data_IF_495073282454
#
_entry.id   IF_495073282454
#
_cell.length_a   1.000
_cell.length_b   1.000
_cell.length_c   1.000
_cell.angle_alpha   90.00
_cell.angle_beta   90.00
_cell.angle_gamma   90.00
#
_symmetry.space_group_name_H-M   'P 1'
#
loop_
_entity.id
_entity.type
_entity.pdbx_description
1 polymer ?
#
# COMPACT_ATOMS: atom_id res chain seq x y z
N UNK A 1 -8.08 1.63 26.55
CA UNK A 1 -8.60 0.23 25.98
C UNK A 1 -8.16 -1.09 26.19
N UNK A 2 -7.56 -1.51 26.60
CA UNK A 2 -7.80 -2.82 27.32
C UNK A 2 -8.73 -3.35 28.74
N UNK A 3 -9.18 -2.21 29.82
CA UNK A 3 -10.12 -1.94 30.54
C UNK A 3 -11.38 -2.13 29.42
N UNK A 4 -11.57 -1.61 28.28
CA UNK A 4 -12.92 -1.63 27.28
C UNK A 4 -13.28 -2.88 26.79
N UNK A 5 -11.98 -3.77 26.31
CA UNK A 5 -11.80 -4.97 25.49
C UNK A 5 -12.48 -5.96 26.74
N UNK A 6 -12.25 -5.48 28.38
CA UNK A 6 -12.61 -6.68 29.32
C UNK A 6 -13.90 -6.36 29.65
N UNK A 7 -13.95 -5.21 29.19
CA UNK A 7 -15.88 -4.76 29.48
C UNK A 7 -16.92 -4.80 28.84
N UNK A 8 -16.38 -4.65 27.82
CA UNK A 8 -16.97 -4.54 26.09
C UNK A 8 -16.51 -5.58 25.11
N UNK A 9 -17.28 -5.89 24.72
CA UNK A 9 -17.19 -6.77 23.29
C UNK A 9 -16.75 -6.17 21.89
N UNK A 10 -17.94 -5.20 22.03
CA UNK A 10 -17.70 -4.01 20.99
C UNK A 10 -16.42 -3.29 20.39
N UNK A 11 -15.59 -3.43 21.46
CA UNK A 11 -14.41 -2.48 21.24
C UNK A 11 -13.55 -3.32 20.00
N UNK A 12 -13.51 -2.07 19.32
CA UNK A 12 -12.62 -2.85 17.90
C UNK A 12 -11.64 -3.56 18.19
N UNK A 13 -11.19 -4.60 17.54
CA UNK A 13 -10.21 -5.68 17.78
C UNK A 13 -8.84 -5.00 17.24
N UNK A 14 -8.85 -4.94 15.80
CA UNK A 14 -8.46 -4.53 14.93
C UNK A 14 -6.81 -3.63 15.81
N UNK A 15 -8.09 -2.13 15.55
CA UNK A 15 -7.11 -0.84 16.46
C UNK A 15 -6.12 -1.38 17.88
N UNK A 16 -6.90 -2.43 18.96
CA UNK A 16 -6.32 -2.81 19.72
C UNK A 16 -5.26 -3.64 19.66
N UNK A 17 -4.99 -5.14 18.63
CA UNK A 17 -4.26 -5.63 18.21
C UNK A 17 -2.93 -4.94 17.81
N UNK A 18 -3.38 -4.27 16.87
CA UNK A 18 -2.55 -2.86 15.75
C UNK A 18 -1.24 -2.25 16.80
N UNK A 19 -1.97 -1.58 18.11
CA UNK A 19 -1.39 -0.82 19.01
C UNK A 19 -0.65 -1.87 19.79
N UNK A 20 -0.91 -3.31 20.26
CA UNK A 20 -0.09 -3.96 21.20
C UNK A 20 1.28 -4.31 20.24
N UNK A 21 1.12 -4.56 18.42
CA UNK A 21 2.23 -4.76 17.98
C UNK A 21 2.99 -4.11 17.85
N UNK A 22 2.22 -2.47 17.61
CA UNK A 22 3.38 -1.47 17.68
C UNK A 22 4.25 -0.93 18.86
N UNK A 23 3.77 -1.41 20.09
CA UNK A 23 4.56 -1.41 21.14
C UNK A 23 5.23 -2.75 21.55
N UNK A 24 5.59 -3.22 20.37
CA UNK A 24 6.82 -4.79 20.89
C UNK A 24 6.27 -5.80 21.49
N UNK A 25 4.72 -5.57 21.44
CA UNK A 25 4.48 -7.03 22.63
C UNK A 25 4.33 -8.49 21.64
N UNK A 26 3.99 -8.09 20.14
CA UNK A 26 4.06 -9.14 19.28
C UNK A 26 5.24 -9.11 18.64
N UNK A 27 6.80 -9.29 19.21
CA UNK A 27 8.02 -8.43 18.69
C UNK A 27 7.78 -7.34 17.96
N UNK A 28 9.81 -6.98 17.42
CA UNK A 28 9.97 -6.21 16.71
C UNK A 28 8.97 -5.84 15.63
N UNK A 29 8.51 -4.05 15.61
CA UNK A 29 8.41 -3.91 14.63
C UNK A 29 9.11 -2.70 13.79
N UNK A 30 9.55 -2.66 12.50
CA UNK A 30 10.67 -1.63 11.88
C UNK A 30 9.39 -0.62 11.53
N UNK A 31 10.71 0.64 11.21
CA UNK A 31 9.10 1.83 10.92
C UNK A 31 9.02 1.52 9.46
N UNK A 32 9.20 0.14 8.86
CA UNK A 32 7.98 0.45 7.57
C UNK A 32 7.40 -0.26 8.10
N UNK A 33 7.19 -1.58 9.22
CA UNK A 33 5.93 -2.33 9.11
C UNK A 33 4.90 -1.21 10.21
N UNK A 34 5.48 -0.10 10.69
CA UNK A 34 4.50 1.06 11.27
C UNK A 34 3.81 2.06 10.54
N UNK A 35 4.72 2.55 9.66
CA UNK A 35 3.98 3.02 8.51
C UNK A 35 3.03 2.39 7.73
N UNK A 36 2.97 0.95 7.53
CA UNK A 36 2.33 0.12 6.99
C UNK A 36 1.11 0.31 8.18
N UNK A 37 1.20 -0.55 9.25
CA UNK A 37 -0.23 -0.18 10.35
C UNK A 37 -0.82 1.04 10.21
N UNK A 38 -0.18 2.39 10.00
CA UNK A 38 -0.78 3.42 10.31
C UNK A 38 -1.93 3.74 8.90
N UNK A 39 -1.17 3.50 7.45
CA UNK A 39 -1.79 3.36 6.52
C UNK A 39 -3.11 2.61 6.55
N UNK A 40 -2.75 1.19 7.12
CA UNK A 40 -3.59 0.02 7.25
C UNK A 40 -4.85 1.07 8.01
N UNK A 41 -4.93 1.58 8.92
CA UNK A 41 -6.03 2.30 9.91
C UNK A 41 -6.25 3.14 9.46
N UNK A 42 -5.54 4.17 8.52
CA UNK A 42 -5.95 5.17 8.00
C UNK A 42 -6.77 4.50 6.92
N UNK A 43 -6.69 3.45 6.28
CA UNK A 43 -8.04 2.66 5.39
C UNK A 43 -8.93 2.16 5.79
N UNK A 44 -9.14 1.61 7.26
CA UNK A 44 -10.09 0.96 7.40
C UNK A 44 -10.92 1.84 8.15
N UNK A 45 -10.65 3.11 8.61
CA UNK A 45 -11.92 4.04 8.81
C UNK A 45 -12.44 5.37 7.49
N UNK A 46 -12.17 4.07 6.70
CA UNK A 46 -12.25 5.19 5.33
C UNK A 46 -14.25 4.53 5.39
N UNK A 47 -15.14 5.01 4.58
CA UNK A 47 -16.82 4.62 4.38
C UNK A 47 -16.77 3.50 3.20
N UNK A 48 -15.46 4.25 2.24
CA UNK A 48 -15.27 2.74 1.40
C UNK A 48 -14.12 1.63 1.38
N UNK A 49 -13.81 1.36 2.62
CA UNK A 49 -13.31 0.34 2.75
C UNK A 49 -13.89 -1.14 2.33
N UNK A 50 -13.38 -1.76 1.73
CA UNK A 50 -13.49 -3.26 1.48
C UNK A 50 -13.78 -4.51 2.24
N UNK A 51 -15.71 -4.83 2.89
CA UNK A 51 -16.10 -5.53 3.09
C UNK A 51 -15.00 -6.86 3.70
N UNK A 52 -15.11 -7.56 2.22
CA UNK A 52 -14.97 -9.11 1.90
C UNK A 52 -13.01 -8.95 2.86
N UNK A 53 -12.62 -7.71 2.41
CA UNK A 53 -10.78 -7.24 2.55
C UNK A 53 -11.04 -7.34 4.42
N UNK A 54 -11.66 -6.33 4.80
CA UNK A 54 -12.15 -6.08 6.41
C UNK A 54 -12.00 -7.34 7.61
N UNK A 55 -13.05 -8.63 6.41
CA UNK A 55 -13.74 -9.30 7.49
C UNK A 55 -12.35 -10.33 7.37
N UNK A 56 -11.15 -10.38 6.44
CA UNK A 56 -10.13 -11.33 6.28
C UNK A 56 -8.87 -10.71 7.08
N UNK A 57 -8.64 -9.29 7.18
CA UNK A 57 -8.17 -8.75 7.84
C UNK A 57 -8.27 -8.94 9.64
N UNK A 58 -9.75 -9.02 10.32
CA UNK A 58 -10.16 -8.97 10.95
C UNK A 58 -9.85 -10.51 11.55
N UNK A 59 -10.19 -11.91 10.54
CA UNK A 59 -10.33 -12.99 10.98
C UNK A 59 -8.70 -13.35 11.03
N UNK A 60 -7.25 -12.64 10.01
CA UNK A 60 -5.85 -12.81 10.78
C UNK A 60 -5.74 -12.20 11.86
N UNK A 61 -6.13 -11.19 12.47
CA UNK A 61 -5.84 -10.43 13.53
C UNK A 61 -6.37 -11.33 14.49
N UNK A 62 -7.61 -11.86 14.97
CA UNK A 62 -8.54 -12.65 15.78
C UNK A 62 -7.20 -13.90 15.91
N UNK A 63 -6.48 -14.56 14.97
CA UNK A 63 -6.13 -15.62 14.67
C UNK A 63 -4.58 -15.14 15.22
N UNK A 64 -3.95 -13.82 15.32
CA UNK A 64 -2.72 -13.55 15.50
C UNK A 64 -2.65 -13.70 17.12
N UNK A 65 -4.14 -13.05 17.71
CA UNK A 65 -4.50 -12.52 19.30
C UNK A 65 -5.89 -12.78 18.90
N UNK A 66 -5.98 -14.40 19.82
CA UNK A 66 -7.11 -14.77 20.22
C UNK A 66 -7.69 -14.21 21.26
N UNK A 67 -8.75 -12.87 21.61
CA UNK A 67 -9.74 -12.63 22.47
C UNK A 67 -9.51 -13.19 23.88
N UNK A 68 -10.07 -14.58 23.61
CA UNK A 68 -10.22 -15.55 24.84
C UNK A 68 -8.84 -15.60 25.60
N UNK A 69 -7.61 -16.03 24.88
CA UNK A 69 -7.10 -16.24 25.26
C UNK A 69 -6.21 -15.09 26.18
N UNK A 70 -6.33 -13.61 25.70
CA UNK A 70 -5.75 -12.12 25.93
C UNK A 70 -6.53 -12.22 27.18
N UNK A 71 -7.90 -12.81 27.08
CA UNK A 71 -8.85 -12.27 28.74
C UNK A 71 -8.46 -13.28 29.80
N UNK A 72 -8.24 -15.09 29.29
CA UNK A 72 -8.08 -15.90 30.20
C UNK A 72 -5.98 -15.84 30.94
N UNK A 73 -5.10 -14.99 29.86
CA UNK A 73 -3.93 -14.76 30.45
C UNK A 73 -4.05 -13.34 31.41
N UNK A 74 -5.25 -12.52 31.29
CA UNK A 74 -5.34 -11.34 31.86
C UNK A 74 -5.50 -11.34 33.56
N UNK A 75 -7.08 -12.16 33.46
CA UNK A 75 -7.47 -12.83 34.71
C UNK A 75 -6.19 -13.92 35.21
N UNK A 76 -5.25 -14.46 35.02
CA UNK A 76 -4.09 -15.03 35.67
C UNK A 76 -3.11 -14.41 35.88
N UNK A 77 -2.81 -13.21 35.34
CA UNK A 77 -1.85 -12.08 35.63
C UNK A 77 -2.18 -11.47 36.88
N UNK A 78 -3.34 -11.03 37.21
CA UNK A 78 -4.80 -10.32 38.18
C UNK A 78 -4.33 -10.89 39.29
N UNK A 79 -4.28 -12.32 39.33
CA UNK A 79 -4.13 -13.23 40.71
C UNK A 79 -2.83 -12.76 41.53
N UNK A 80 -1.94 -12.84 40.74
CA UNK A 80 -0.47 -12.04 41.03
C UNK A 80 -0.09 -10.71 41.10
N UNK A 81 -0.64 -9.88 40.39
CA UNK A 81 0.04 -8.79 40.25
C UNK A 81 -1.46 -7.81 40.37
N UNK A 82 -2.25 -7.51 40.70
CA UNK A 82 -3.48 -6.49 41.10
C UNK A 82 -4.24 -6.73 40.04
N UNK A 83 -4.73 -5.11 39.38
CA UNK A 83 -5.69 -5.37 38.27
C UNK A 83 -5.04 -6.03 36.90
N UNK A 84 -6.47 -6.56 36.39
CA UNK A 84 -6.40 -6.85 35.33
C UNK A 84 -6.03 -5.86 34.30
N UNK A 85 -6.51 -5.01 34.75
CA UNK A 85 -6.30 -3.42 33.62
C UNK A 85 -5.41 -2.92 33.61
N UNK A 86 -4.61 -3.00 35.09
CA UNK A 86 -3.28 -2.62 34.76
C UNK A 86 -2.44 -2.88 33.80
N UNK A 87 -1.54 -2.03 33.25
CA UNK A 87 -0.39 -1.72 31.61
C UNK A 87 0.20 -2.59 31.75
N UNK A 88 0.54 -3.29 33.12
CA UNK A 88 2.03 -4.04 33.15
C UNK A 88 1.17 -5.59 33.36
N UNK A 89 0.32 -5.60 33.42
CA UNK A 89 -0.62 -7.03 33.81
C UNK A 89 -1.09 -7.33 32.03
N UNK A 90 -2.12 -5.99 31.82
CA UNK A 90 -2.47 -6.18 29.99
C UNK A 90 -1.01 -6.72 29.23
N UNK A 91 -0.26 -5.81 29.23
CA UNK A 91 1.11 -6.31 28.37
C UNK A 91 1.88 -7.54 28.11
N UNK A 92 1.77 -7.87 29.68
CA UNK A 92 2.19 -9.30 29.80
C UNK A 92 1.34 -10.18 29.16
N UNK A 93 -0.27 -10.28 29.59
CA UNK A 93 -1.09 -11.61 29.19
C UNK A 93 -1.59 -10.99 27.65
N UNK A 94 -1.21 -9.80 27.04
CA UNK A 94 -1.38 -10.07 25.17
C UNK A 94 -0.05 -10.23 25.07
N UNK A 95 1.15 -10.10 25.25
CA UNK A 95 2.56 -11.74 24.95
C UNK A 95 2.25 -12.71 25.08
N UNK A 96 1.53 -13.02 25.99
CA UNK A 96 1.36 -14.46 26.26
C UNK A 96 0.13 -15.07 25.32
N UNK A 97 -0.74 -14.06 24.74
CA UNK A 97 -1.92 -14.81 23.96
C UNK A 97 -1.56 -14.71 22.88
N UNK A 98 -0.24 -14.11 22.29
CA UNK A 98 0.19 -13.68 20.66
C UNK A 98 0.38 -15.60 20.46
N UNK A 99 0.13 -15.74 18.97
CA UNK A 99 0.35 -17.00 18.23
C UNK A 99 1.77 -16.30 17.44
N UNK A 100 2.84 -16.62 17.72
CA UNK A 100 3.68 -16.09 17.04
C UNK A 100 4.11 -16.60 15.40
N UNK A 101 3.73 -17.49 14.93
CA UNK A 101 3.52 -17.79 13.76
C UNK A 101 2.26 -16.71 12.75
N UNK A 102 0.81 -16.44 13.08
CA UNK A 102 0.22 -15.61 12.74
C UNK A 102 0.55 -14.29 12.95
N UNK A 103 1.38 -13.80 13.92
CA UNK A 103 2.12 -12.74 14.22
C UNK A 103 3.24 -12.09 13.53
N UNK A 104 4.11 -13.01 12.87
CA UNK A 104 5.03 -12.87 11.84
C UNK A 104 4.32 -12.77 10.65
N UNK A 105 3.15 -13.87 9.95
CA UNK A 105 2.80 -13.30 8.77
C UNK A 105 2.14 -12.20 8.98
N UNK A 106 1.40 -11.32 10.23
CA UNK A 106 1.25 -10.10 10.55
C UNK A 106 2.05 -9.17 10.16
N UNK A 107 3.05 -9.09 10.87
CA UNK A 107 4.21 -8.51 10.81
C UNK A 107 4.83 -8.28 8.93
N UNK A 108 4.67 -9.35 8.52
CA UNK A 108 5.08 -9.09 6.97
C UNK A 108 3.90 -8.60 6.13
N UNK A 109 2.69 -8.84 6.18
CA UNK A 109 1.47 -8.18 5.41
C UNK A 109 1.93 -6.46 5.80
N UNK A 110 2.37 -6.16 7.03
CA UNK A 110 2.20 -4.38 7.57
C UNK A 110 3.67 -4.47 6.16
N UNK A 111 4.24 -4.90 6.51
CA UNK A 111 5.77 -4.64 6.19
C UNK A 111 5.17 -4.42 4.03
N UNK A 112 4.82 -5.39 3.88
CA UNK A 112 3.95 -4.93 2.45
C UNK A 112 3.09 -3.37 2.19
N UNK A 113 2.78 -3.24 2.84
CA UNK A 113 1.42 -2.15 2.99
C UNK A 113 2.81 -1.00 3.65
N UNK A 114 3.56 -1.14 3.85
CA UNK A 114 4.87 -0.25 4.21
C UNK A 114 5.50 0.34 3.10
N UNK A 115 5.48 -1.15 2.18
CA UNK A 115 6.63 -1.16 1.14
C UNK A 115 5.54 0.13 -0.11
N UNK A 116 3.91 -0.40 -0.30
CA UNK A 116 3.31 0.69 -0.74
C UNK A 116 3.34 2.22 -0.56
N UNK A 117 3.17 2.81 0.85
CA UNK A 117 3.34 3.90 1.77
C UNK A 117 4.41 4.63 1.17
N UNK A 118 5.60 3.76 1.35
CA UNK A 118 6.89 4.25 0.84
C UNK A 118 7.12 4.60 -0.53
N UNK A 119 6.87 3.93 -1.11
CA UNK A 119 6.38 4.05 -2.84
C UNK A 119 5.35 5.30 -3.19
N UNK A 120 4.88 5.83 -2.22
CA UNK A 120 3.51 6.45 -2.74
C UNK A 120 3.70 7.68 -1.16
N UNK A 121 2.97 7.75 -0.84
CA UNK A 121 2.18 8.35 0.66
C UNK A 121 1.29 7.30 1.70
N UNK A 122 1.51 7.92 2.63
CA UNK A 122 0.68 6.83 4.14
C UNK A 122 -0.90 7.18 3.30
N UNK A 123 -1.13 8.77 2.87
CA UNK A 123 -2.38 8.41 2.14
C UNK A 123 -3.01 7.73 0.97
N UNK A 124 -2.03 8.03 0.42
CA UNK A 124 -1.50 7.04 -1.68
C UNK A 124 -1.58 5.34 -1.11
N UNK A 125 -1.11 5.11 0.25
CA UNK A 125 -1.79 2.82 0.32
C UNK A 125 -2.70 3.50 0.73
N UNK A 126 -3.42 4.12 1.75
CA UNK A 126 -4.87 3.72 2.33
C UNK A 126 -5.93 3.92 1.48
N UNK A 127 -5.49 5.00 0.34
CA UNK A 127 -6.14 5.26 -1.26
C UNK A 127 -6.20 3.78 -2.25
N UNK A 128 -4.83 3.01 -1.96
CA UNK A 128 -4.57 1.73 -3.22
C UNK A 128 -5.25 0.77 -2.41
N UNK A 129 -5.20 0.59 -0.92
CA UNK A 129 -6.01 -0.48 -0.14
C UNK A 129 -7.56 -0.55 -0.38
N UNK A 130 -8.10 0.41 -0.80
CA UNK A 130 -10.02 0.69 -0.98
C UNK A 130 -10.05 -0.18 -2.20
N UNK A 131 -8.90 -0.85 -3.14
CA UNK A 131 -9.12 -0.99 -3.98
C UNK A 131 -8.85 -2.77 -4.33
N UNK A 132 -7.85 -3.36 -3.13
CA UNK A 132 -8.11 -4.53 -2.84
C UNK A 132 -9.17 -5.33 -2.10
N UNK A 133 -9.31 -6.51 -2.76
CA UNK A 133 -10.68 -7.65 -2.43
C UNK A 133 -9.49 -8.58 -1.51
N UNK A 134 -8.73 -8.71 -0.85
CA UNK A 134 -8.36 -9.97 -0.33
C UNK A 134 -6.78 -9.16 -0.34
N UNK A 135 -6.17 -10.12 1.21
CA UNK A 135 -4.80 -9.45 1.48
C UNK A 135 -3.59 -9.94 0.44
N UNK A 136 -4.05 -10.76 -0.29
CA UNK A 136 -3.66 -11.54 -1.56
C UNK A 136 -2.94 -10.26 -2.69
N UNK A 137 -3.89 -9.02 -2.51
CA UNK A 137 -3.93 -8.23 -3.83
C UNK A 137 -2.79 -7.02 -3.31
N UNK A 138 -2.15 -7.32 -2.00
CA UNK A 138 -0.97 -6.58 -1.90
C UNK A 138 0.10 -6.36 -2.47
N UNK A 139 0.65 -7.75 -2.60
CA UNK A 139 1.89 -7.52 -3.50
C UNK A 139 1.49 -7.32 -5.19
N UNK A 140 0.30 -7.15 -5.32
CA UNK A 140 -0.20 -6.48 -6.72
C UNK A 140 0.14 -4.78 -6.77
N UNK A 141 -0.62 -4.58 -5.77
CA UNK A 141 -0.65 -2.97 -5.65
C UNK A 141 0.50 -2.09 -5.16
N UNK A 142 1.68 -2.76 -4.40
CA UNK A 142 2.65 -2.80 -4.03
C UNK A 142 3.66 -2.89 -5.67
N UNK A 143 3.49 -3.66 -6.52
CA UNK A 143 4.28 -3.39 -7.58
C UNK A 143 3.68 -2.17 -8.42
N UNK A 144 2.44 -2.30 -8.18
CA UNK A 144 2.04 -0.74 -9.44
C UNK A 144 2.12 0.70 -8.62
N UNK A 145 2.38 0.62 -6.98
CA UNK A 145 2.97 1.39 -6.32
C UNK A 145 4.29 2.17 -6.58
N UNK A 146 4.84 0.68 -6.53
CA UNK A 146 6.39 0.86 -7.07
C UNK A 146 7.15 1.24 -8.89
N UNK A 147 5.90 1.04 -9.07
CA UNK A 147 6.46 1.51 -10.88
C UNK A 147 5.55 3.04 -11.29
N UNK A 148 4.46 3.13 -10.30
CA UNK A 148 3.44 4.59 -10.34
C UNK A 148 3.69 5.55 -9.78
N UNK A 149 4.17 5.23 -8.71
CA UNK A 149 4.07 6.67 -7.36
C UNK A 149 3.44 6.72 -6.66
N UNK A 150 3.03 7.88 -6.68
CA UNK A 150 1.66 8.70 -6.35
C UNK A 150 0.65 9.27 -7.11
N UNK A 151 1.20 8.83 -8.82
CA UNK A 151 -0.21 8.36 -9.86
C UNK A 151 -0.64 7.48 -9.72
N UNK A 152 -0.02 6.17 -9.08
CA UNK A 152 -1.11 4.99 -8.44
C UNK A 152 -1.89 5.43 -7.95
N UNK A 153 -2.17 6.24 -6.70
CA UNK A 153 -2.97 6.86 -5.88
C UNK A 153 -3.86 7.72 -6.79
N UNK A 154 -3.37 8.76 -7.26
CA UNK A 154 -3.91 9.36 -8.52
C UNK A 154 -5.01 8.86 -9.40
N UNK A 155 -4.84 7.35 -10.00
CA UNK A 155 -5.17 6.62 -10.80
C UNK A 155 -6.25 5.85 -10.07
N UNK A 156 -6.00 5.33 -8.67
CA UNK A 156 -7.36 4.92 -7.88
C UNK A 156 -7.81 5.94 -7.57
N UNK A 157 -7.94 6.97 -7.07
CA UNK A 157 -9.01 8.09 -7.16
C UNK A 157 -10.11 8.26 -8.48
N UNK A 158 -9.32 8.35 -9.34
CA UNK A 158 -10.03 8.51 -10.63
C UNK A 158 -11.40 7.05 -11.22
N UNK A 159 -11.03 5.68 -10.69
CA UNK A 159 -12.03 4.75 -11.78
C UNK A 159 -12.99 4.55 -10.01
N UNK A 160 -14.08 4.08 -11.01
CA UNK A 160 -15.06 3.86 -10.03
C UNK A 160 -14.95 2.53 -9.12
N UNK A 161 -15.43 2.74 -7.91
CA UNK A 161 -14.94 2.43 -6.73
C UNK A 161 -15.43 0.99 -6.31
N UNK A 162 -16.53 0.53 -7.10
CA UNK A 162 -17.07 -0.70 -7.13
C UNK A 162 -16.41 -1.86 -7.92
N UNK A 163 -15.70 -2.83 -7.97
CA UNK A 163 -15.84 -4.03 -9.34
C UNK A 163 -16.80 -4.46 -8.70
N UNK A 164 -17.74 -5.29 -9.90
CA UNK A 164 -18.94 -6.25 -9.68
C UNK A 164 -18.30 -7.42 -8.77
N UNK A 165 -18.74 -8.47 -7.23
CA UNK A 165 -18.58 -9.42 -6.56
C UNK A 165 -18.00 -9.94 -7.97
N UNK A 166 -16.98 -10.75 -7.67
CA UNK A 166 -16.50 -11.51 -8.36
C UNK A 166 -17.28 -13.18 -8.72
N UNK A 167 -18.58 -12.82 -9.31
CA UNK A 167 -19.14 -14.01 -9.89
C UNK A 167 -18.58 -14.60 -10.90
N UNK A 168 -18.28 -15.82 -11.33
CA UNK A 168 -17.80 -17.02 -12.14
C UNK A 168 -17.20 -16.40 -13.19
N UNK A 169 -16.32 -15.65 -13.45
CA UNK A 169 -15.19 -15.80 -14.63
C UNK A 169 -13.78 -15.52 -14.02
N UNK A 170 -12.85 -16.77 -14.16
CA UNK A 170 -11.57 -16.90 -14.13
C UNK A 170 -11.06 -16.31 -15.16
N UNK A 171 -10.64 -14.96 -14.59
CA UNK A 171 -9.79 -13.72 -15.17
C UNK A 171 -10.25 -12.05 -14.75
N UNK A 172 -11.47 -12.36 -13.71
CA UNK A 172 -11.54 -10.67 -13.22
C UNK A 172 -10.56 -9.87 -12.13
N UNK A 173 -9.76 -10.95 -11.98
CA UNK A 173 -8.68 -10.25 -11.38
C UNK A 173 -7.68 -9.52 -12.43
N UNK A 174 -7.58 -9.42 -13.61
CA UNK A 174 -6.67 -9.04 -14.47
C UNK A 174 -7.49 -7.99 -15.22
N UNK A 175 -8.52 -7.59 -15.11
CA UNK A 175 -9.25 -6.67 -15.49
C UNK A 175 -9.29 -5.20 -15.08
N UNK A 176 -8.92 -5.36 -13.18
CA UNK A 176 -9.02 -4.45 -12.06
C UNK A 176 -7.68 -3.77 -12.38
N UNK A 177 -6.57 -4.19 -12.53
CA UNK A 177 -5.14 -4.12 -13.06
C UNK A 177 -4.58 -3.52 -13.99
N UNK A 178 -5.44 -3.73 -14.89
CA UNK A 178 -5.44 -3.13 -16.85
C UNK A 178 -6.38 -2.31 -16.76
N UNK A 179 -7.15 -1.79 -16.26
CA UNK A 179 -7.83 -0.24 -15.43
C UNK A 179 -7.33 0.47 -15.02
N UNK A 180 -6.63 0.01 -13.53
CA UNK A 180 -5.79 0.97 -13.13
C UNK A 180 -4.13 1.12 -13.98
N UNK A 181 -3.58 0.11 -14.62
CA UNK A 181 -3.02 0.65 -15.89
C UNK A 181 -3.11 1.67 -16.97
N UNK A 182 -4.52 1.41 -17.39
CA UNK A 182 -4.66 2.29 -18.23
C UNK A 182 -5.12 4.08 -17.88
N UNK A 183 -5.61 3.87 -16.90
CA UNK A 183 -5.91 4.85 -15.98
C UNK A 183 -3.97 5.84 -15.86
N UNK A 184 -3.31 5.41 -15.56
CA UNK A 184 -1.99 5.51 -15.22
C UNK A 184 -1.44 6.10 -17.09
N UNK A 185 -1.73 4.73 -17.72
CA UNK A 185 -1.32 4.93 -19.34
C UNK A 185 -2.06 5.90 -19.87
N UNK A 186 -3.35 6.36 -19.46
CA UNK A 186 -3.87 7.80 -19.70
C UNK A 186 -4.12 8.78 -19.24
N UNK A 187 -3.28 9.19 -18.34
CA UNK A 187 -2.61 10.44 -17.39
C UNK A 187 -1.20 10.89 -18.31
N UNK A 188 -0.43 9.43 -18.33
CA UNK A 188 0.71 9.77 -18.90
C UNK A 188 0.64 10.38 -20.76
N UNK A 189 -0.36 9.77 -21.32
CA UNK A 189 -0.32 10.55 -22.74
C UNK A 189 -1.33 11.64 -22.58
N UNK A 190 -2.06 12.92 -21.52
CA UNK A 190 -2.56 13.87 -21.89
C UNK A 190 -1.17 14.61 -21.46
N UNK A 191 -0.28 13.92 -20.04
CA UNK A 191 0.95 14.79 -20.51
C UNK A 191 2.21 15.31 -21.32
N UNK A 192 1.64 13.62 -22.25
CA UNK A 192 2.88 14.25 -23.43
C UNK A 192 2.39 15.07 -24.13
N UNK A 193 1.08 15.03 -24.27
CA UNK A 193 0.16 15.80 -25.70
C UNK A 193 0.22 17.05 -24.87
N UNK A 194 0.36 17.68 -23.78
CA UNK A 194 0.14 19.64 -23.37
C UNK A 194 1.84 19.93 -22.71
N UNK A 195 2.97 18.59 -22.97
CA UNK A 195 4.28 19.01 -22.91
C UNK A 195 4.78 19.00 -25.11
N UNK A 196 4.39 18.39 -25.58
CA UNK A 196 4.55 18.70 -26.78
C UNK A 196 3.71 19.35 -27.38
N UNK A 197 2.40 20.11 -26.94
CA UNK A 197 1.99 21.59 -27.30
C UNK A 197 2.36 22.80 -26.90
N UNK A 198 3.58 22.61 -25.53
CA UNK A 198 3.82 23.86 -24.91
C UNK A 198 5.25 23.76 -25.79
N UNK A 199 6.12 22.97 -25.76
CA UNK A 199 7.35 22.63 -26.80
C UNK A 199 6.87 22.97 -28.17
N UNK A 200 5.92 22.53 -28.79
CA UNK A 200 5.65 23.20 -30.10
C UNK A 200 5.46 24.85 -30.15
N UNK A 201 4.97 25.26 -29.06
CA UNK A 201 4.48 26.78 -29.34
C UNK A 201 5.56 27.76 -28.81
N UNK A 202 6.59 27.05 -28.29
CA UNK A 202 7.88 27.98 -27.90
C UNK A 202 8.86 27.93 -29.67
N UNK A 203 8.31 26.96 -30.42
CA UNK A 203 9.16 26.86 -31.41
C UNK A 203 7.99 27.71 -32.66
N UNK A 204 7.99 29.00 -32.71
CA UNK A 204 7.48 30.01 -34.00
C UNK A 204 9.16 29.79 -34.48
N UNK A 205 9.47 29.48 -35.93
CA UNK A 205 10.28 29.86 -36.77
C UNK A 205 10.10 31.39 -37.02
N UNK A 206 11.08 32.09 -36.66
CA UNK A 206 11.31 33.57 -36.76
C UNK A 206 12.15 33.13 -38.12
N UNK A 207 11.31 33.51 -39.30
CA UNK A 207 11.48 33.98 -40.97
C UNK A 207 12.54 34.85 -41.00
N UNK A 208 13.93 34.86 -40.28
CA UNK A 208 14.96 35.25 -40.73
C UNK A 208 15.87 34.93 -42.21
N UNK A 209 15.12 34.98 -43.00
CA UNK A 209 15.65 34.07 -44.47
C UNK A 209 17.82 34.83 -44.70
N UNK A 210 18.58 33.91 -44.07
CA UNK A 210 19.49 34.70 -44.20
C UNK A 210 20.51 32.96 -44.80
N UNK A 211 20.28 33.49 -46.80
CA UNK A 211 21.17 32.68 -47.24
C UNK A 211 22.26 32.52 -47.40
N UNK A 212 23.04 30.89 -46.30
CA UNK A 212 24.53 30.78 -46.52
C UNK A 212 24.54 29.98 -47.55
N UNK A 213 25.28 30.41 -48.62
CA UNK A 213 25.52 29.16 -49.48
C UNK A 213 26.84 28.87 -49.13
N UNK A 214 26.83 27.32 -49.10
CA UNK A 214 27.33 26.15 -48.55
C UNK A 214 28.61 25.75 -49.96
N UNK A 215 29.87 26.50 -49.84
CA UNK A 215 30.71 26.07 -50.85
C UNK A 215 31.31 24.43 -50.65
N UNK A 216 30.63 23.11 -51.65
CA UNK A 216 31.07 21.71 -51.37
C UNK A 216 32.21 21.82 -52.00
N UNK A 217 33.47 21.34 -50.67
CA UNK A 217 34.75 20.93 -51.57
C UNK A 217 34.82 19.47 -51.18
N UNK A 218 35.22 19.19 -52.46
CA UNK A 218 34.91 17.81 -52.52
C UNK A 218 36.34 16.87 -52.59
N UNK A 219 36.59 15.71 -51.22
CA UNK A 219 37.73 16.12 -51.28
C UNK A 219 37.85 14.43 -52.09
N UNK A 220 38.85 14.33 -53.35
CA UNK A 220 39.24 12.82 -53.68
C UNK A 220 40.12 11.82 -52.84
N UNK A 221 39.60 11.15 -52.11
CA UNK A 221 40.51 10.07 -51.59
C UNK A 221 40.77 8.77 -52.54
N UNK A 222 42.89 9.52 -52.97
CA UNK A 222 43.08 8.09 -53.80
C UNK A 222 43.60 6.92 -52.51
N UNK A 223 43.18 5.87 -53.10
CA UNK A 223 43.55 4.68 -52.10
C UNK A 223 44.87 4.32 -52.67
N UNK A 224 46.16 3.64 -52.36
CA UNK A 224 47.20 3.16 -52.31
C UNK A 224 47.21 1.73 -51.80
N UNK A 225 47.16 0.95 -52.98
CA UNK A 225 47.64 -0.48 -52.78
C UNK A 225 49.01 -0.51 -52.10
N UNK A 226 48.92 -1.49 -51.52
CA UNK A 226 50.47 -2.14 -51.36
C UNK A 226 50.21 -3.54 -50.78
N UNK A 227 51.35 -4.33 -51.79
CA UNK A 227 51.44 -5.78 -51.58
C UNK A 227 52.39 -6.13 -50.39
#
# INVERSE_FOLDING_TARGET
MARALLADPETDPLQFVLTGFSLGLAGDMSARMNEGAAALVAATRREDFPEDLSAELHALLAQAMPIENFRTAARVSAEERGSPSDFDNASVAFAASINPEVAARTRALLAEIGDISAATSAAGAATLLTHASTTGDFARLRLFAQTAGDRAAAAAKRLPRRWPPATSLPGANLSSIADLTLAVAAMARHRWTTAWSSCSRSFKPRATASVVSITRTTTTVTKTANS
#
